data_IF_017824749321
#
_entry.id   IF_017824749321
#
_cell.length_a   1.000
_cell.length_b   1.000
_cell.length_c   1.000
_cell.angle_alpha   90.00
_cell.angle_beta   90.00
_cell.angle_gamma   90.00
#
_symmetry.space_group_name_H-M   'P 1'
#
loop_
_entity.id
_entity.type
_entity.pdbx_description
1 polymer ?
#
# COMPACT_ATOMS: atom_id res chain seq x y z
N UNK A 1 -12.68 -9.66 -9.77
CA UNK A 1 -11.35 -10.49 -9.81
C UNK A 1 -10.36 -10.25 -8.35
N UNK A 2 -10.18 -11.22 -8.41
CA UNK A 2 -8.85 -11.39 -6.68
C UNK A 2 -7.89 -10.92 -7.35
N UNK A 3 -6.99 -10.04 -7.04
CA UNK A 3 -5.43 -9.85 -7.20
C UNK A 3 -4.98 -10.81 -5.99
N UNK A 4 -3.58 -10.87 -6.58
CA UNK A 4 -2.73 -11.90 -5.57
C UNK A 4 -1.15 -11.35 -5.67
N UNK A 5 -0.46 -11.57 -4.93
CA UNK A 5 0.78 -10.87 -4.95
C UNK A 5 2.00 -11.83 -6.00
N UNK A 6 1.72 -12.92 -6.43
CA UNK A 6 2.46 -13.71 -7.25
C UNK A 6 1.70 -13.20 -8.51
N UNK A 7 0.49 -12.37 -9.15
CA UNK A 7 0.70 -11.49 -10.47
C UNK A 7 1.15 -10.67 -10.52
N UNK A 8 0.68 -9.26 -9.09
CA UNK A 8 1.75 -8.55 -8.93
C UNK A 8 3.34 -8.53 -9.61
N UNK A 9 4.02 -9.43 -8.76
CA UNK A 9 5.19 -9.10 -9.05
C UNK A 9 5.92 -9.63 -10.67
N UNK A 10 4.74 -10.02 -11.21
CA UNK A 10 4.95 -9.98 -12.98
C UNK A 10 5.05 -9.06 -13.51
N UNK A 11 4.44 -7.50 -12.83
CA UNK A 11 4.56 -5.92 -13.41
C UNK A 11 5.71 -6.04 -12.62
N UNK A 12 6.68 -5.41 -13.99
CA UNK A 12 8.14 -4.74 -13.20
C UNK A 12 8.19 -3.38 -12.93
N UNK A 13 7.27 -2.67 -14.06
CA UNK A 13 6.73 -1.28 -13.44
C UNK A 13 5.88 -0.48 -12.21
N UNK A 14 6.49 0.75 -11.39
CA UNK A 14 5.34 0.65 -10.27
C UNK A 14 4.28 0.89 -10.81
N UNK A 15 4.02 1.78 -12.02
CA UNK A 15 3.04 2.73 -12.99
C UNK A 15 2.03 1.36 -12.89
N UNK A 16 2.41 0.05 -13.64
CA UNK A 16 2.09 -1.29 -13.99
C UNK A 16 0.97 -1.69 -12.35
N UNK A 17 2.38 -1.80 -11.31
CA UNK A 17 1.44 -2.38 -9.95
C UNK A 17 0.50 -1.41 -9.79
N UNK A 18 0.49 -0.21 -9.45
CA UNK A 18 -0.61 0.67 -9.39
C UNK A 18 -1.64 0.49 -9.92
N UNK A 19 -1.35 0.41 -11.51
CA UNK A 19 -2.52 0.40 -11.83
C UNK A 19 -3.48 -0.72 -11.93
N UNK A 20 -2.54 -1.85 -11.70
CA UNK A 20 -3.30 -3.24 -10.98
C UNK A 20 -4.15 -3.07 -9.69
N UNK A 21 -3.55 -2.28 -8.83
CA UNK A 21 -4.32 -2.62 -7.76
C UNK A 21 -5.45 -1.52 -7.56
N UNK A 22 -5.31 -0.68 -8.25
CA UNK A 22 -6.46 0.49 -8.28
C UNK A 22 -7.74 -0.01 -8.05
N UNK A 23 -8.30 0.37 -7.36
CA UNK A 23 -10.13 0.91 -6.89
C UNK A 23 -10.73 0.99 -7.81
N UNK A 24 -11.56 0.72 -8.55
CA UNK A 24 -12.50 1.22 -9.16
C UNK A 24 -13.53 1.56 -8.93
N UNK A 25 -13.72 1.32 -7.41
CA UNK A 25 -15.39 1.18 -6.67
C UNK A 25 -15.54 2.77 -6.02
N UNK A 26 -16.89 2.47 -5.44
CA UNK A 26 -17.26 3.28 -3.95
C UNK A 26 -16.28 3.10 -3.13
N UNK A 27 -15.38 3.53 -2.52
CA UNK A 27 -15.09 4.01 -1.57
C UNK A 27 -16.24 4.05 -0.40
N UNK A 28 -16.23 3.06 0.37
CA UNK A 28 -17.18 3.40 2.14
C UNK A 28 -18.69 2.81 2.02
N UNK A 29 -18.81 1.93 1.16
CA UNK A 29 -20.22 1.90 0.94
C UNK A 29 -21.11 0.82 2.19
N UNK A 30 -19.94 0.39 3.33
CA UNK A 30 -20.64 0.09 4.73
C UNK A 30 -19.41 -0.09 5.61
N UNK A 31 -18.64 0.02 5.41
CA UNK A 31 -17.36 -0.56 6.62
C UNK A 31 -17.32 0.91 7.98
N UNK A 32 -17.90 1.68 8.09
CA UNK A 32 -17.65 3.02 8.82
C UNK A 32 -18.77 3.27 9.88
N UNK A 33 -19.31 2.80 9.72
CA UNK A 33 -20.19 3.12 11.13
C UNK A 33 -20.50 1.76 12.54
N UNK A 34 -20.42 0.70 12.17
CA UNK A 34 -20.14 -0.34 13.46
C UNK A 34 -19.45 -1.19 13.41
N UNK A 35 -18.30 -1.03 12.38
CA UNK A 35 -17.13 -2.25 12.59
C UNK A 35 -15.79 -1.79 12.92
N UNK A 36 -16.37 -0.51 13.84
CA UNK A 36 -14.70 0.27 13.68
C UNK A 36 -14.20 -0.51 15.18
N UNK A 37 -15.06 -1.30 16.31
CA UNK A 37 -14.32 -1.96 17.11
C UNK A 37 -13.60 -2.99 16.67
N UNK A 38 -14.32 -3.86 15.53
CA UNK A 38 -13.50 -5.02 14.93
C UNK A 38 -12.31 -4.72 14.43
N UNK A 39 -12.33 -3.79 13.28
CA UNK A 39 -10.86 -3.39 12.53
C UNK A 39 -9.84 -3.00 13.26
N UNK A 40 -10.14 -2.30 15.00
CA UNK A 40 -9.41 -1.78 15.80
C UNK A 40 -8.79 -3.11 16.55
N UNK A 41 -9.37 -4.30 17.09
CA UNK A 41 -9.08 -5.63 17.35
C UNK A 41 -8.03 -5.75 16.41
N UNK A 42 -8.79 -5.99 15.52
CA UNK A 42 -7.93 -7.19 14.19
C UNK A 42 -6.63 -6.30 14.04
N UNK A 43 -6.77 -4.79 13.48
CA UNK A 43 -5.29 -4.14 13.37
C UNK A 43 -4.05 -4.45 14.45
N UNK A 44 -4.97 -4.37 16.06
CA UNK A 44 -3.68 -4.53 17.08
C UNK A 44 -3.55 -6.06 17.48
N UNK A 45 -4.45 -6.74 16.67
CA UNK A 45 -4.00 -8.41 17.15
C UNK A 45 -2.70 -8.61 16.76
N UNK A 46 -1.97 -9.96 17.47
CA UNK A 46 -0.50 -10.27 17.04
C UNK A 46 -0.28 -10.93 16.04
N UNK A 47 -1.31 -11.35 15.38
CA UNK A 47 -1.20 -12.70 13.94
C UNK A 47 -0.96 -11.41 13.49
N UNK A 48 -2.06 -9.90 12.88
CA UNK A 48 -1.88 -8.84 12.06
C UNK A 48 -0.24 -8.66 12.09
N UNK A 49 0.27 -7.89 13.37
CA UNK A 49 1.66 -7.74 13.80
C UNK A 49 2.53 -8.32 13.60
N UNK A 50 2.62 -9.90 13.37
CA UNK A 50 3.43 -10.86 12.78
C UNK A 50 3.51 -10.67 11.43
N UNK A 51 1.98 -11.31 10.61
CA UNK A 51 2.38 -11.19 9.08
C UNK A 51 2.68 -9.57 8.46
N UNK A 52 2.20 -9.02 9.62
CA UNK A 52 2.59 -7.06 9.02
C UNK A 52 4.49 -6.96 8.80
N UNK A 53 5.03 -7.50 9.68
CA UNK A 53 6.41 -7.43 9.87
C UNK A 53 7.39 -8.22 8.79
N UNK A 54 6.35 -9.93 8.46
CA UNK A 54 6.90 -10.47 7.10
C UNK A 54 6.92 -9.55 5.78
N UNK A 55 5.87 -9.09 5.72
CA UNK A 55 5.48 -8.48 4.37
C UNK A 55 6.45 -7.55 4.49
N UNK A 56 6.48 -6.53 5.68
CA UNK A 56 7.23 -5.26 5.41
C UNK A 56 8.94 -5.81 4.73
N UNK A 57 8.93 -7.18 5.13
CA UNK A 57 10.56 -7.66 5.28
C UNK A 57 10.53 -8.61 4.10
N UNK A 58 9.28 -9.03 3.33
CA UNK A 58 9.99 -9.76 1.99
C UNK A 58 10.00 -8.42 1.09
N UNK A 59 9.16 -7.56 1.16
CA UNK A 59 8.89 -6.38 0.42
C UNK A 59 10.25 -5.18 0.39
N UNK A 60 11.07 -5.66 0.99
CA UNK A 60 12.22 -5.15 1.18
C UNK A 60 12.45 -3.31 1.69
N UNK A 61 11.17 -3.15 2.60
CA UNK A 61 10.53 -1.26 2.80
C UNK A 61 10.47 -0.93 1.52
N UNK A 62 10.62 -1.79 0.53
CA UNK A 62 10.37 -0.74 -0.84
C UNK A 62 8.75 -0.76 -1.26
N UNK A 63 7.96 0.38 -1.58
CA UNK A 63 7.08 0.75 -2.16
C UNK A 63 6.34 -0.30 -3.04
N UNK A 64 5.61 -0.95 -3.13
CA UNK A 64 4.65 -2.44 -4.16
C UNK A 64 5.82 -3.26 -3.83
N UNK A 65 7.08 -3.57 -3.48
CA UNK A 65 8.31 -4.41 -3.28
C UNK A 65 8.82 -4.10 -4.63
N UNK A 66 9.17 -2.92 -4.91
CA UNK A 66 9.99 -2.33 -6.33
C UNK A 66 11.25 -1.63 -5.22
N UNK A 67 12.39 -2.32 -6.01
CA UNK A 67 13.82 -2.22 -6.06
C UNK A 67 13.98 -0.30 -6.07
N UNK A 68 14.95 0.21 -5.40
CA UNK A 68 14.68 1.45 -5.79
C UNK A 68 13.64 2.49 -5.37
N UNK A 69 12.70 2.29 -4.94
CA UNK A 69 11.63 2.92 -3.97
C UNK A 69 11.06 2.88 -2.23
N UNK A 70 12.63 3.12 -1.63
CA UNK A 70 12.18 2.47 -0.22
C UNK A 70 11.71 3.62 0.49
N UNK A 71 10.87 3.07 1.41
CA UNK A 71 9.67 4.12 2.01
C UNK A 71 10.37 4.56 3.16
N UNK A 72 10.76 6.05 3.32
CA UNK A 72 11.54 6.50 4.14
C UNK A 72 10.48 7.25 5.53
N UNK A 73 9.11 6.76 5.24
CA UNK A 73 8.10 7.47 5.96
C UNK A 73 7.44 6.13 6.64
N UNK A 74 5.96 6.34 7.14
CA UNK A 74 4.93 5.52 7.32
C UNK A 74 4.88 4.24 6.36
N UNK A 75 5.06 3.47 6.79
CA UNK A 75 5.07 1.85 5.88
C UNK A 75 3.81 1.62 6.62
N UNK A 76 3.08 1.26 4.96
CA UNK A 76 1.45 0.54 5.31
C UNK A 76 1.66 -0.26 4.77
N UNK A 77 0.96 -1.89 5.20
CA UNK A 77 0.06 -3.42 4.39
C UNK A 77 -1.05 -2.97 3.64
N UNK A 78 -0.93 -2.87 3.07
CA UNK A 78 -2.29 -2.96 2.12
C UNK A 78 -2.94 -3.97 2.23
N UNK A 79 -4.09 -4.52 2.44
CA UNK A 79 -5.33 -5.61 1.65
C UNK A 79 -5.27 -5.28 -0.24
N UNK A 80 -4.42 -6.28 -0.87
CA UNK A 80 -4.51 -6.01 -2.46
C UNK A 80 -6.14 -5.89 -2.78
N UNK A 81 -7.36 -6.59 -2.22
CA UNK A 81 -8.84 -6.92 -2.04
C UNK A 81 -9.36 -6.45 -1.07
N UNK A 82 -10.14 -5.99 -1.83
CA UNK A 82 -11.30 -5.20 -0.39
C UNK A 82 -12.11 -6.13 0.36
N UNK A 83 -11.56 -6.10 1.71
CA UNK A 83 -12.08 -6.97 2.95
C UNK A 83 -13.30 -6.37 3.71
N UNK A 84 -14.31 -7.27 4.05
CA UNK A 84 -15.53 -7.46 4.48
C UNK A 84 -15.71 -6.95 6.24
N UNK A 85 -16.64 -7.32 6.90
CA UNK A 85 -17.09 -7.73 8.18
C UNK A 85 -17.15 -9.06 8.05
N UNK A 86 -17.56 -9.71 7.35
CA UNK A 86 -17.45 -11.21 7.53
C UNK A 86 -16.46 -11.93 7.15
N UNK A 87 -15.01 -11.15 6.50
CA UNK A 87 -13.65 -11.63 6.12
C UNK A 87 -13.33 -11.85 7.67
N UNK A 88 -13.32 -10.78 8.37
CA UNK A 88 -12.78 -10.41 9.93
C UNK A 88 -13.82 -11.16 11.12
N UNK A 89 -14.83 -11.78 10.78
CA UNK A 89 -15.92 -12.23 11.47
C UNK A 89 -15.35 -13.85 11.55
N UNK A 90 -15.03 -14.38 10.03
CA UNK A 90 -14.64 -16.06 9.58
C UNK A 90 -13.62 -15.77 9.73
N UNK A 91 -12.12 -14.97 9.70
CA UNK A 91 -11.08 -14.95 9.74
C UNK A 91 -10.77 -15.71 8.48
N UNK A 92 -10.93 -15.11 7.49
CA UNK A 92 -10.79 -15.41 5.99
C UNK A 92 -9.60 -15.23 5.89
N UNK A 93 -8.79 -15.81 4.48
CA UNK A 93 -7.31 -16.14 4.15
C UNK A 93 -6.87 -15.15 4.01
N UNK A 94 -7.60 -13.72 3.14
CA UNK A 94 -7.63 -12.46 2.73
C UNK A 94 -7.26 -11.64 4.05
N UNK A 95 -7.44 -12.05 5.18
CA UNK A 95 -6.68 -11.12 6.39
C UNK A 95 -5.62 -11.06 6.44
N UNK A 96 -4.84 -12.08 6.42
CA UNK A 96 -3.53 -12.66 6.81
C UNK A 96 -2.60 -13.26 6.07
N UNK A 97 -3.10 -14.11 4.85
CA UNK A 97 -1.91 -14.65 3.93
C UNK A 97 -1.30 -13.42 3.08
N UNK A 98 -0.10 -14.17 2.96
CA UNK A 98 0.92 -13.03 2.25
C UNK A 98 0.74 -12.70 0.87
N UNK A 99 0.02 -13.79 0.21
CA UNK A 99 -0.63 -13.70 -1.54
C UNK A 99 -1.91 -12.28 -1.47
N UNK A 100 -2.46 -12.18 -0.91
CA UNK A 100 -2.96 -10.59 -0.58
C UNK A 100 -2.82 -9.70 0.21
N UNK A 101 -1.56 -9.13 0.67
CA UNK A 101 -0.50 -8.40 0.93
C UNK A 101 0.40 -7.84 0.33
N UNK A 102 -0.07 -6.45 0.55
CA UNK A 102 1.52 -5.73 0.08
C UNK A 102 2.39 -4.44 0.74
N UNK A 103 3.06 -4.03 0.65
CA UNK A 103 3.89 -2.90 1.04
C UNK A 103 3.37 -1.90 0.56
N UNK A 104 3.13 -1.16 0.95
CA UNK A 104 2.72 0.30 -0.05
C UNK A 104 3.45 2.07 0.85
N UNK A 105 3.65 2.75 0.43
CA UNK A 105 3.52 4.31 1.04
C UNK A 105 2.31 4.48 0.61
N UNK A 106 2.47 5.66 1.65
CA UNK A 106 1.32 6.43 2.00
C UNK A 106 0.68 7.17 0.73
N UNK A 107 1.19 7.64 -0.14
CA UNK A 107 1.24 8.37 -1.68
C UNK A 107 0.61 7.16 -2.31
N UNK A 108 1.18 5.92 -2.49
CA UNK A 108 0.39 4.68 -3.42
C UNK A 108 -0.85 4.06 -2.76
N UNK A 109 -1.15 4.49 -1.47
CA UNK A 109 -2.32 3.90 -0.80
C UNK A 109 -3.57 4.77 -1.20
N UNK A 110 -2.93 6.00 -1.33
CA UNK A 110 -4.50 7.40 -1.45
C UNK A 110 -4.20 6.87 -3.30
N UNK A 111 -3.27 6.52 -3.92
CA UNK A 111 -3.56 6.53 -5.49
C UNK A 111 -4.74 4.72 -5.58
N UNK A 112 -4.30 3.69 -4.85
CA UNK A 112 -5.15 2.78 -4.97
C UNK A 112 -6.39 2.94 -4.48
N UNK A 113 -6.76 3.74 -3.44
CA UNK A 113 -8.27 4.22 -3.46
C UNK A 113 -9.01 4.99 -3.68
N UNK A 114 -8.31 6.52 -4.03
CA UNK A 114 -8.74 7.29 -4.62
C UNK A 114 -8.44 8.03 -5.94
N UNK A 115 -7.44 6.97 -6.57
CA UNK A 115 -6.80 7.89 -7.99
C UNK A 115 -5.93 8.99 -7.57
N UNK A 116 -5.87 9.80 -6.62
CA UNK A 116 -4.71 10.48 -6.12
C UNK A 116 -3.70 10.13 -7.03
N UNK A 117 -2.98 10.84 -7.74
CA UNK A 117 -1.55 10.58 -8.58
C UNK A 117 -0.52 10.84 -7.02
N UNK A 118 0.07 10.11 -7.05
CA UNK A 118 1.44 10.18 -6.17
C UNK A 118 2.43 11.74 -6.43
N UNK A 119 3.05 11.81 -5.78
CA UNK A 119 3.76 12.94 -6.35
C UNK A 119 5.14 12.49 -6.67
N UNK A 120 5.21 12.24 -8.05
CA UNK A 120 6.48 12.32 -8.47
C UNK A 120 7.51 13.37 -8.42
N UNK A 121 8.51 13.26 -6.99
CA UNK A 121 9.51 14.44 -7.32
C UNK A 121 10.49 13.27 -8.17
N UNK A 122 10.26 14.54 -9.49
CA UNK A 122 11.08 14.54 -10.31
C UNK A 122 12.67 14.69 -10.19
N UNK A 123 13.42 13.79 -10.25
CA UNK A 123 14.59 14.17 -9.91
C UNK A 123 15.20 15.30 -10.82
N UNK A 124 15.69 16.75 -9.94
CA UNK A 124 15.76 18.33 -10.82
C UNK A 124 17.42 17.76 -10.97
N UNK A 125 18.49 17.66 -11.68
CA UNK A 125 19.67 17.72 -11.81
C UNK A 125 20.20 19.23 -11.08
N UNK A 126 20.90 18.99 -10.23
CA UNK A 126 21.40 20.26 -9.40
C UNK A 126 22.47 21.11 -10.13
N UNK A 127 21.85 22.38 -10.21
CA UNK A 127 22.84 23.44 -11.03
C UNK A 127 24.06 23.86 -10.28
N UNK A 128 24.87 24.72 -10.84
CA UNK A 128 26.31 25.43 -10.28
C UNK A 128 24.72 26.88 -10.08
N UNK A 129 25.13 27.54 -9.01
CA UNK A 129 24.97 28.21 -7.93
C UNK A 129 23.03 27.49 -8.08
N UNK A 130 22.71 26.98 -8.24
CA UNK A 130 21.00 26.79 -7.68
C UNK A 130 20.46 26.76 -6.28
N UNK A 131 21.24 26.91 -5.02
CA UNK A 131 20.67 27.17 -3.92
C UNK A 131 21.47 28.60 -3.86
N UNK A 132 21.82 29.65 -4.28
CA UNK A 132 22.18 30.65 -3.94
C UNK A 132 21.98 31.90 -4.74
N UNK A 133 20.63 32.16 -4.10
CA UNK A 133 19.83 33.37 -4.45
C UNK A 133 20.06 34.45 -5.13
N UNK A 134 21.35 34.97 -5.28
CA UNK A 134 22.09 36.32 -5.10
C UNK A 134 22.91 35.79 -6.73
N UNK A 135 23.31 34.72 -7.31
CA UNK A 135 23.96 34.29 -8.37
C UNK A 135 23.16 33.94 -9.86
N UNK A 136 22.79 34.49 -10.05
CA UNK A 136 22.57 33.83 -11.26
C UNK A 136 22.97 33.80 -12.68
#
# INVERSE_FOLDING_TARGET
MIRTYSELIKMESYEERLEYLKLNGKVGEDTFGFDRIFNQRFYKSKEWREIRNQIIARDFLCDLGISGREIHGKILVHHMNPICIDDITNATEILINPEYLITVSQESHNYIHYGIEPIVDEYIPRTLNDTCPWKN
#
